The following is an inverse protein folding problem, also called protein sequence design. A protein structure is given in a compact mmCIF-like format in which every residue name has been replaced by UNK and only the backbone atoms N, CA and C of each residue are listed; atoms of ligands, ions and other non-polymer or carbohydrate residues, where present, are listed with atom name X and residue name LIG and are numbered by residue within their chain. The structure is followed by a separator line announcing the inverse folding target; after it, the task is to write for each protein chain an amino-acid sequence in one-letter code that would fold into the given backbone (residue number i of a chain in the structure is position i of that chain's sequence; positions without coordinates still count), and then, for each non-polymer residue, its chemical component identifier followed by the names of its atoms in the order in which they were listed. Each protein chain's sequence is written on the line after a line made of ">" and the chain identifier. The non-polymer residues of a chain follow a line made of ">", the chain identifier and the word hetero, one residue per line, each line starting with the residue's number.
data_IF_908723043402
#
_entry.id   IF_908723043402
#
_cell.length_a   1.000
_cell.length_b   1.000
_cell.length_c   1.000
_cell.angle_alpha   90.00
_cell.angle_beta   90.00
_cell.angle_gamma   90.00
#
_symmetry.space_group_name_H-M   'P 1'
#
loop_
_entity.id
_entity.type
_entity.pdbx_description
1 polymer ?
#
# COMPACT_ATOMS: atom_id res chain seq x y z
N UNK A 1 32.57 40.84 4.05
CA UNK A 1 31.07 41.21 3.47
C UNK A 1 30.69 40.53 2.27
N UNK A 2 31.60 39.89 1.44
CA UNK A 2 31.56 38.77 0.29
C UNK A 2 30.85 37.48 0.63
N UNK A 3 30.84 36.57 2.32
CA UNK A 3 29.97 35.66 2.35
C UNK A 3 28.94 35.71 2.30
N UNK A 4 27.90 37.13 2.90
CA UNK A 4 26.49 37.42 2.93
C UNK A 4 26.06 37.34 1.75
N UNK A 5 26.47 37.76 0.10
CA UNK A 5 26.13 37.95 -0.78
C UNK A 5 25.86 36.44 -1.23
N UNK A 6 26.38 35.74 -1.25
CA UNK A 6 26.07 34.11 -1.62
C UNK A 6 25.51 33.35 -1.27
N UNK A 7 24.98 33.91 -0.09
CA UNK A 7 23.86 32.80 0.57
C UNK A 7 22.29 33.63 0.32
N UNK A 8 22.28 34.90 0.22
CA UNK A 8 21.10 35.49 -0.44
C UNK A 8 21.06 35.09 -1.70
N UNK A 9 21.63 34.73 -2.81
CA UNK A 9 21.73 34.59 -4.26
C UNK A 9 21.66 32.92 -4.42
N UNK A 10 21.63 32.13 -3.29
CA UNK A 10 21.14 30.68 -3.43
C UNK A 10 19.46 30.59 -2.93
N UNK A 11 19.35 31.49 -2.01
CA UNK A 11 17.54 31.51 -1.34
C UNK A 11 16.86 32.43 -2.48
N UNK A 12 17.56 32.96 -3.00
CA UNK A 12 17.06 33.75 -4.18
C UNK A 12 16.71 32.93 -5.58
N UNK A 13 17.15 31.81 -5.65
CA UNK A 13 17.18 30.75 -6.73
C UNK A 13 16.40 29.66 -6.21
N UNK A 14 16.40 29.35 -5.03
CA UNK A 14 15.07 28.63 -4.71
C UNK A 14 13.67 28.94 -4.71
N UNK A 15 13.61 30.57 -4.74
CA UNK A 15 12.13 31.20 -4.81
C UNK A 15 12.15 31.44 -5.76
N UNK A 16 12.64 31.20 -7.15
CA UNK A 16 12.04 31.17 -8.93
C UNK A 16 11.14 29.97 -8.54
N UNK A 17 9.80 30.04 -7.91
CA UNK A 17 8.78 28.94 -8.37
C UNK A 17 8.01 30.00 -9.36
N UNK A 18 7.51 29.48 -9.86
CA UNK A 18 7.02 30.53 -11.65
C UNK A 18 5.78 30.55 -10.63
N UNK A 19 5.68 31.87 -10.87
CA UNK A 19 3.94 32.59 -10.17
C UNK A 19 3.12 32.00 -11.11
N UNK A 20 3.32 31.76 -12.32
CA UNK A 20 2.40 31.27 -13.65
C UNK A 20 1.88 30.14 -13.32
N UNK A 21 2.53 28.90 -12.66
CA UNK A 21 2.57 27.62 -12.23
C UNK A 21 0.94 27.11 -12.14
N UNK A 22 0.70 28.05 -11.38
CA UNK A 22 -1.26 27.95 -10.73
C UNK A 22 -1.79 28.36 -11.82
N UNK A 23 -1.71 29.13 -13.05
CA UNK A 23 -2.61 29.11 -13.63
C UNK A 23 -2.76 28.27 -15.20
N UNK A 24 -1.56 27.24 -15.32
CA UNK A 24 -1.79 26.22 -16.27
C UNK A 24 -2.07 25.45 -15.64
N UNK A 25 -2.54 24.79 -14.83
CA UNK A 25 -3.26 23.76 -14.21
C UNK A 25 -4.92 24.08 -13.98
N UNK A 26 -5.13 23.38 -15.27
CA UNK A 26 -6.65 23.00 -15.54
C UNK A 26 -7.52 22.72 -14.20
N UNK A 27 -8.40 22.43 -13.89
CA UNK A 27 -8.91 21.96 -12.32
C UNK A 27 -8.22 20.98 -12.00
N UNK A 28 -8.25 20.60 -11.05
CA UNK A 28 -7.71 19.53 -10.20
C UNK A 28 -8.63 18.31 -10.88
N UNK A 29 -8.01 16.86 -11.59
CA UNK A 29 -8.59 15.79 -11.61
C UNK A 29 -9.41 15.27 -10.23
N UNK A 30 -10.38 15.13 -10.12
CA UNK A 30 -11.72 14.78 -9.12
C UNK A 30 -10.83 13.71 -9.21
N UNK A 31 -10.87 13.63 -7.47
CA UNK A 31 -11.58 12.62 -6.55
C UNK A 31 -12.53 11.98 -6.86
N UNK A 32 -13.05 10.65 -7.25
CA UNK A 32 -14.40 10.16 -7.58
C UNK A 32 -14.72 8.85 -6.39
N UNK A 33 -13.42 8.68 -5.39
CA UNK A 33 -13.94 7.89 -4.64
C UNK A 33 -14.62 7.76 -3.29
N UNK A 34 -16.18 7.12 -3.61
CA UNK A 34 -17.10 7.54 -2.85
C UNK A 34 -16.70 7.17 -1.21
N UNK A 35 -16.96 8.90 -0.53
CA UNK A 35 -16.84 8.66 0.89
C UNK A 35 -18.10 8.15 1.84
N UNK A 36 -17.58 7.24 2.20
CA UNK A 36 -18.67 6.14 3.26
C UNK A 36 -18.83 7.17 4.37
N UNK A 37 -20.71 7.74 4.33
CA UNK A 37 -21.43 8.06 5.44
C UNK A 37 -22.33 7.15 6.41
N UNK A 38 -22.07 6.16 6.16
CA UNK A 38 -22.73 4.97 7.19
C UNK A 38 -21.82 4.15 7.48
N UNK A 39 -21.25 3.49 8.46
CA UNK A 39 -20.50 2.35 9.40
C UNK A 39 -21.40 0.90 8.73
N UNK A 40 -20.76 0.31 7.98
CA UNK A 40 -20.62 -1.09 8.23
C UNK A 40 -19.78 -2.18 9.60
N UNK A 41 -20.86 -3.31 9.82
CA UNK A 41 -19.97 -4.05 10.77
C UNK A 41 -18.78 -5.20 9.85
N UNK A 42 -18.80 -5.09 8.79
CA UNK A 42 -17.61 -6.06 7.93
C UNK A 42 -18.29 -6.23 6.49
N UNK A 43 -17.05 -6.48 5.83
CA UNK A 43 -17.09 -6.53 4.43
C UNK A 43 -17.67 -8.16 4.33
N UNK A 44 -19.03 -8.22 3.65
CA UNK A 44 -19.35 -9.43 3.65
C UNK A 44 -19.27 -10.03 2.44
N UNK A 45 -17.92 -11.13 2.17
CA UNK A 45 -17.49 -11.75 0.85
C UNK A 45 -18.39 -12.97 0.65
N UNK A 46 -18.39 -13.24 -0.76
CA UNK A 46 -18.52 -14.46 -1.08
C UNK A 46 -17.58 -15.62 -1.31
N UNK A 47 -17.99 -16.25 -1.54
CA UNK A 47 -16.56 -18.13 -1.75
C UNK A 47 -15.73 -17.76 -2.47
N UNK A 48 -16.40 -16.88 -3.66
CA UNK A 48 -15.70 -16.57 -4.63
C UNK A 48 -14.71 -15.60 -4.30
N UNK A 49 -15.35 -14.77 -3.74
CA UNK A 49 -14.31 -13.43 -3.18
C UNK A 49 -13.18 -13.85 -2.15
N UNK A 50 -13.62 -14.53 -0.91
CA UNK A 50 -12.63 -14.72 -0.47
C UNK A 50 -11.57 -15.59 -1.00
N UNK A 51 -12.22 -16.06 -2.23
CA UNK A 51 -11.14 -16.86 -2.86
C UNK A 51 -10.01 -16.03 -3.39
N UNK A 52 -10.22 -14.63 -3.80
CA UNK A 52 -10.13 -13.88 -4.68
C UNK A 52 -9.28 -12.94 -3.45
N UNK A 53 -9.57 -12.86 -1.95
CA UNK A 53 -8.44 -12.15 -1.03
C UNK A 53 -7.60 -13.48 -0.96
N UNK A 54 -7.71 -14.38 -0.86
CA UNK A 54 -6.92 -15.25 -0.14
C UNK A 54 -5.74 -15.40 -1.53
N UNK A 55 -5.98 -15.44 -2.71
CA UNK A 55 -4.81 -15.42 -3.97
C UNK A 55 -4.30 -14.03 -4.01
N UNK A 56 -4.74 -12.75 -3.96
CA UNK A 56 -4.54 -11.53 -4.08
C UNK A 56 -3.53 -11.39 -2.76
N UNK A 57 -3.59 -12.05 -1.54
CA UNK A 57 -2.75 -11.76 -0.46
C UNK A 57 -1.35 -12.92 -0.76
N UNK A 58 -1.78 -13.64 -1.58
CA UNK A 58 -0.80 -14.38 -2.01
C UNK A 58 0.19 -13.98 -2.78
N UNK A 59 -0.06 -12.78 -4.05
CA UNK A 59 0.74 -11.59 -4.55
C UNK A 59 1.51 -11.14 -3.35
N UNK A 60 0.71 -10.91 -2.33
CA UNK A 60 1.42 -9.88 -0.86
C UNK A 60 3.17 -10.65 -0.85
N UNK A 61 2.86 -11.84 -0.56
CA UNK A 61 3.64 -12.80 -0.21
C UNK A 61 4.95 -13.35 -1.12
N UNK A 62 4.87 -13.39 -2.23
CA UNK A 62 5.15 -13.70 -3.26
C UNK A 62 6.45 -12.08 -3.61
N UNK A 63 5.52 -11.00 -3.66
CA UNK A 63 6.85 -9.87 -3.30
C UNK A 63 7.35 -9.75 -3.06
N UNK A 64 7.88 -10.09 -1.43
CA UNK A 64 8.73 -9.77 -0.20
C UNK A 64 9.95 -10.19 -0.92
N UNK A 65 10.17 -11.29 -1.38
CA UNK A 65 11.94 -11.66 -1.83
C UNK A 65 12.29 -10.94 -2.57
N UNK A 66 10.97 -10.54 -3.65
CA UNK A 66 11.44 -9.71 -5.26
C UNK A 66 11.71 -8.39 -4.84
N UNK A 67 11.03 -7.88 -3.64
CA UNK A 67 11.31 -6.42 -3.60
C UNK A 67 12.11 -5.99 -2.35
N UNK A 68 12.89 -7.12 -1.82
CA UNK A 68 13.93 -6.60 -0.71
C UNK A 68 15.51 -6.42 -1.68
N UNK A 69 15.72 -5.27 -0.89
CA UNK A 69 17.00 -4.68 -1.40
C UNK A 69 18.02 -4.45 -0.08
N UNK A 70 18.92 -5.91 -0.10
CA UNK A 70 19.76 -5.99 1.30
C UNK A 70 19.46 -5.90 2.69
N UNK A 71 19.95 -4.91 3.14
CA UNK A 71 19.00 -4.36 4.14
C UNK A 71 18.35 -2.98 4.60
N UNK A 72 18.05 -2.70 3.72
CA UNK A 72 16.66 -1.64 3.35
C UNK A 72 15.54 -1.83 4.42
N UNK A 73 14.88 -0.40 5.13
CA UNK A 73 13.57 -0.70 5.26
C UNK A 73 13.18 -0.54 3.66
N UNK A 74 11.88 -1.27 3.53
CA UNK A 74 10.77 -1.14 2.70
C UNK A 74 9.42 -1.58 3.11
N UNK A 75 8.27 -0.59 1.19
CA UNK A 75 7.03 -0.66 2.15
C UNK A 75 6.62 -0.99 0.23
N UNK A 76 5.31 -1.53 0.33
CA UNK A 76 4.54 -1.13 -0.54
C UNK A 76 2.98 -1.66 -0.62
N UNK A 77 2.44 -0.96 -1.36
CA UNK A 77 0.50 -2.00 -1.76
C UNK A 77 0.00 -2.89 -2.44
N UNK A 78 -0.02 -4.22 -1.97
CA UNK A 78 -0.56 -5.32 -2.97
C UNK A 78 -1.87 -4.74 -3.54
N UNK A 79 -2.42 -4.07 -3.24
CA UNK A 79 -4.16 -3.67 -2.98
C UNK A 79 -4.28 -2.14 -4.36
N UNK A 80 -2.84 -1.16 -4.30
CA UNK A 80 -2.95 -0.38 -4.88
C UNK A 80 -2.35 -1.18 -6.30
N UNK A 81 -1.51 -2.22 -6.39
CA UNK A 81 -1.15 -2.71 -7.59
C UNK A 81 -2.31 -3.81 -8.48
N UNK A 82 -2.78 -4.00 -7.30
CA UNK A 82 -4.44 -4.96 -7.74
C UNK A 82 -5.00 -3.78 -8.41
N UNK A 83 -5.50 -3.22 -8.33
CA UNK A 83 -6.37 -1.87 -8.55
C UNK A 83 -5.91 -1.40 -9.93
N UNK A 84 -4.53 -0.94 -9.97
CA UNK A 84 -3.99 0.20 -10.96
C UNK A 84 -3.74 -1.32 -12.30
N UNK A 85 -3.51 -2.54 -12.54
CA UNK A 85 -3.64 -3.26 -13.09
C UNK A 85 -5.23 -4.16 -13.28
N UNK A 86 -5.93 -4.28 -12.56
CA UNK A 86 -6.98 -4.23 -12.52
C UNK A 86 -7.81 -3.44 -13.64
N UNK A 87 -7.68 -2.12 -13.61
CA UNK A 87 -7.64 -1.38 -14.56
C UNK A 87 -7.75 -1.64 -15.89
N UNK A 88 -6.03 -1.50 -16.01
CA UNK A 88 -5.55 -2.28 -17.28
C UNK A 88 -5.94 -3.58 -17.66
N UNK A 89 -6.30 -4.43 -16.85
CA UNK A 89 -6.78 -6.05 -17.35
C UNK A 89 -8.16 -5.68 -18.44
N UNK A 90 -8.79 -4.55 -17.84
CA UNK A 90 -10.29 -4.34 -18.87
C UNK A 90 -10.01 -3.81 -20.23
N UNK A 91 -8.76 -3.64 -20.60
CA UNK A 91 -8.33 -3.49 -21.84
C UNK A 91 -7.70 -4.66 -22.52
N UNK A 92 -7.56 -5.71 -21.52
CA UNK A 92 -6.72 -7.17 -21.97
C UNK A 92 -7.49 -8.09 -22.43
N UNK A 93 -7.01 -8.95 -23.31
CA UNK A 93 -7.31 -9.91 -23.82
C UNK A 93 -6.78 -11.41 -23.94
N UNK A 94 -7.59 -12.63 -23.97
CA UNK A 94 -6.54 -13.91 -24.22
C UNK A 94 -5.54 -14.06 -23.30
N UNK A 95 -4.66 -14.66 -23.69
CA UNK A 95 -3.97 -15.25 -22.57
C UNK A 95 -3.11 -14.00 -21.92
N UNK A 96 -3.10 -12.74 -22.07
CA UNK A 96 -2.09 -11.36 -21.70
C UNK A 96 -3.44 -11.33 -20.85
N UNK A 97 -4.46 -10.77 -20.82
CA UNK A 97 -5.66 -11.44 -19.44
C UNK A 97 -5.49 -12.16 -18.80
N UNK A 98 -5.30 -13.23 -19.28
CA UNK A 98 -5.23 -14.81 -18.15
C UNK A 98 -3.96 -14.64 -17.49
N UNK A 99 -2.75 -14.16 -17.90
CA UNK A 99 -1.96 -13.95 -17.30
C UNK A 99 -1.37 -12.93 -16.33
N UNK A 100 -2.32 -11.49 -16.39
CA UNK A 100 -2.72 -10.73 -15.59
C UNK A 100 -3.47 -11.50 -14.43
N UNK A 101 -4.90 -11.71 -14.76
CA UNK A 101 -5.75 -12.23 -13.98
C UNK A 101 -5.40 -13.36 -12.88
N UNK A 102 -4.34 -14.05 -13.31
CA UNK A 102 -3.92 -15.10 -12.45
C UNK A 102 -2.41 -14.45 -11.24
N UNK A 103 -1.88 -13.37 -11.80
CA UNK A 103 -0.86 -12.85 -11.58
C UNK A 103 -1.50 -12.22 -10.14
N UNK A 104 -2.60 -11.09 -10.43
CA UNK A 104 -3.26 -10.47 -9.50
C UNK A 104 -4.11 -11.67 -8.31
N UNK A 105 -4.53 -12.54 -8.21
CA UNK A 105 -4.65 -13.08 -7.93
C UNK A 105 -6.25 -13.03 -7.60
N UNK A 106 -6.93 -12.59 -8.84
CA UNK A 106 -8.94 -12.82 -9.29
C UNK A 106 -8.76 -13.95 -10.04
N UNK A 107 -7.77 -15.07 -10.51
CA UNK A 107 -7.82 -15.99 -11.24
C UNK A 107 -7.08 -17.20 -10.75
N UNK A 108 -7.84 -18.67 -10.72
CA UNK A 108 -6.60 -19.94 -10.62
C UNK A 108 -7.00 -20.95 -11.20
N UNK A 109 -6.53 -21.83 -12.11
CA UNK A 109 -6.53 -22.45 -12.67
C UNK A 109 -7.32 -23.66 -12.11
N UNK A 110 -6.94 -24.31 -11.30
CA UNK A 110 -7.63 -25.14 -10.44
C UNK A 110 -8.92 -24.81 -9.71
N UNK A 111 -9.45 -23.44 -9.34
CA UNK A 111 -10.88 -23.15 -9.03
C UNK A 111 -11.66 -23.51 -10.02
N UNK A 112 -12.76 -24.16 -10.26
CA UNK A 112 -14.03 -24.18 -11.04
C UNK A 112 -14.54 -23.61 -11.32
N UNK A 113 -14.93 -22.68 -9.96
CA UNK A 113 -15.23 -21.37 -9.24
C UNK A 113 -15.21 -20.09 -9.54
N UNK A 114 -13.93 -19.68 -10.39
CA UNK A 114 -13.62 -18.46 -10.34
C UNK A 114 -14.16 -18.43 -12.17
N UNK A 115 -14.83 -17.86 -12.74
CA UNK A 115 -15.19 -17.66 -14.35
C UNK A 115 -13.92 -16.64 -14.38
N UNK A 116 -13.50 -16.95 -15.46
CA UNK A 116 -12.21 -15.93 -16.38
C UNK A 116 -13.28 -14.75 -16.48
N UNK A 117 -14.07 -14.37 -16.16
CA UNK A 117 -14.74 -13.21 -15.81
C UNK A 117 -14.44 -12.14 -15.25
N UNK A 118 -14.06 -11.09 -16.64
CA UNK A 118 -13.49 -9.77 -16.01
C UNK A 118 -14.37 -9.25 -14.90
N UNK A 119 -15.87 -9.01 -15.18
CA UNK A 119 -16.91 -8.63 -14.20
C UNK A 119 -16.98 -8.49 -13.22
N UNK A 120 -16.57 -10.09 -12.72
CA UNK A 120 -16.12 -10.90 -11.34
C UNK A 120 -15.28 -10.27 -10.40
N UNK A 121 -13.85 -10.01 -10.98
CA UNK A 121 -12.98 -9.11 -10.74
C UNK A 121 -13.27 -7.54 -10.87
N UNK A 122 -14.03 -6.80 -11.21
CA UNK A 122 -14.67 -5.33 -11.26
C UNK A 122 -15.48 -5.31 -10.17
N UNK A 123 -16.52 -6.27 -10.15
CA UNK A 123 -17.70 -6.42 -8.74
C UNK A 123 -16.72 -6.42 -7.72
N UNK A 124 -15.84 -7.67 -7.19
CA UNK A 124 -15.30 -7.48 -6.41
C UNK A 124 -14.48 -6.16 -6.11
N UNK A 125 -13.55 -5.82 -6.98
CA UNK A 125 -12.52 -4.58 -6.83
C UNK A 125 -13.74 -3.56 -6.61
N UNK A 126 -14.97 -3.31 -7.06
CA UNK A 126 -16.06 -1.79 -7.04
C UNK A 126 -16.66 -2.33 -5.35
N UNK A 127 -16.60 -3.08 -4.74
CA UNK A 127 -17.25 -4.43 -3.72
C UNK A 127 -15.93 -3.05 -2.87
N UNK A 128 -14.92 -3.68 -2.66
CA UNK A 128 -13.74 -3.21 -1.58
C UNK A 128 -13.59 -1.96 -1.37
N UNK A 129 -13.86 -1.02 -3.22
CA UNK A 129 -13.44 0.37 -2.96
C UNK A 129 -14.69 1.27 -1.93
N UNK A 130 -16.08 0.63 -2.22
CA UNK A 130 -17.12 0.73 -1.01
C UNK A 130 -17.06 0.81 0.34
N UNK A 131 -16.67 -0.48 0.52
CA UNK A 131 -17.17 -0.82 2.05
C UNK A 131 -15.60 -0.76 2.76
N UNK A 132 -14.43 -1.12 2.12
CA UNK A 132 -13.23 -0.93 2.93
C UNK A 132 -13.33 0.29 3.84
N UNK A 133 -13.53 1.49 3.56
CA UNK A 133 -13.48 2.47 3.63
C UNK A 133 -14.85 2.96 4.66
N UNK A 134 -15.86 2.01 4.60
CA UNK A 134 -16.98 1.83 5.66
C UNK A 134 -17.03 1.33 6.54
N UNK A 135 -16.16 0.28 7.34
CA UNK A 135 -15.77 -1.08 8.33
C UNK A 135 -15.39 -0.25 9.62
N UNK A 136 -14.60 1.11 9.42
CA UNK A 136 -14.24 1.85 10.60
C UNK A 136 -13.94 3.01 9.87
N UNK A 137 -14.85 4.28 10.41
CA UNK A 137 -14.62 5.65 10.44
C UNK A 137 -14.17 6.33 11.40
N UNK A 138 -13.70 5.95 12.11
CA UNK A 138 -11.82 6.52 12.69
C UNK A 138 -10.93 6.11 11.96
N UNK A 139 -10.74 5.18 11.29
CA UNK A 139 -9.80 4.95 10.02
C UNK A 139 -10.07 5.51 8.99
N UNK A 140 -9.20 6.77 8.29
CA UNK A 140 -8.97 7.43 7.12
C UNK A 140 -8.76 6.80 5.94
N UNK A 141 -9.31 6.16 5.17
CA UNK A 141 -8.88 5.37 3.90
C UNK A 141 -9.50 5.77 2.98
N UNK A 142 -8.69 5.97 1.67
CA UNK A 142 -8.66 6.56 0.76
C UNK A 142 -7.86 6.02 -0.25
N UNK A 143 -8.91 5.23 -1.40
CA UNK A 143 -8.20 4.92 -2.72
C UNK A 143 -8.81 5.92 -4.03
N UNK A 144 -7.88 5.79 -4.74
CA UNK A 144 -7.98 7.16 -5.83
C UNK A 144 -8.00 6.40 -7.27
N UNK A 145 -8.27 6.67 -8.33
CA UNK A 145 -7.69 5.97 -10.04
C UNK A 145 -7.67 6.62 -10.59
N UNK A 146 -7.06 6.96 -11.58
CA UNK A 146 -7.15 8.15 -12.77
C UNK A 146 -6.57 7.24 -13.60
N UNK A 147 -6.54 7.64 -15.14
CA UNK A 147 -6.10 7.62 -16.54
C UNK A 147 -5.70 8.79 -17.10
N UNK A 148 -4.23 9.35 -17.14
CA UNK A 148 -3.98 9.91 -18.01
C UNK A 148 -3.53 9.95 -19.22
N UNK A 149 -4.00 10.33 -20.40
CA UNK A 149 -4.39 9.41 -21.73
C UNK A 149 -3.72 10.32 -23.12
N UNK A 150 -2.78 10.01 -23.62
CA UNK A 150 -2.09 10.98 -24.02
C UNK A 150 -3.36 10.71 -25.67
N UNK A 151 -3.44 12.09 -25.50
CA UNK A 151 -4.82 12.69 -27.00
C UNK A 151 -4.42 12.33 -28.31
N UNK A 152 -3.69 12.17 -28.68
CA UNK A 152 -3.32 10.86 -30.03
C UNK A 152 -4.18 9.47 -29.94
N UNK A 153 -4.30 8.50 -28.99
CA UNK A 153 -4.64 7.60 -28.89
C UNK A 153 -6.01 8.02 -27.65
N UNK A 154 -7.13 7.92 -28.57
CA UNK A 154 -8.26 7.75 -28.06
C UNK A 154 -8.82 6.94 -26.91
N UNK A 155 -9.18 6.17 -25.94
CA UNK A 155 -9.93 5.11 -25.15
C UNK A 155 -11.00 5.02 -25.86
N UNK A 156 -10.95 3.11 -26.03
CA UNK A 156 -12.53 2.75 -26.26
C UNK A 156 -13.79 3.51 -25.60
N UNK A 157 -14.88 3.65 -26.02
CA UNK A 157 -15.67 4.53 -24.90
C UNK A 157 -16.43 3.83 -23.78
N UNK A 158 -16.41 1.99 -24.31
CA UNK A 158 -16.62 0.81 -23.36
C UNK A 158 -15.52 1.08 -22.13
N UNK A 159 -14.13 0.68 -22.59
CA UNK A 159 -13.77 0.67 -21.48
C UNK A 159 -13.27 2.01 -20.78
N UNK A 160 -13.36 3.23 -21.17
CA UNK A 160 -13.36 4.42 -21.04
C UNK A 160 -14.66 4.23 -19.67
N UNK A 161 -15.91 4.26 -20.01
CA UNK A 161 -17.29 3.83 -19.16
C UNK A 161 -16.93 2.78 -18.36
N UNK A 162 -16.21 1.66 -18.25
CA UNK A 162 -16.02 0.43 -17.45
C UNK A 162 -15.06 0.97 -16.27
N UNK A 163 -14.24 1.70 -16.56
CA UNK A 163 -12.74 2.13 -15.51
C UNK A 163 -13.66 3.26 -14.71
N UNK A 164 -14.61 4.14 -15.33
CA UNK A 164 -15.24 5.13 -14.90
C UNK A 164 -16.35 4.44 -13.67
N UNK A 165 -17.16 3.66 -13.98
CA UNK A 165 -17.98 3.27 -13.20
C UNK A 165 -17.49 2.42 -12.02
N UNK A 166 -16.44 1.45 -12.25
CA UNK A 166 -16.23 0.46 -11.30
C UNK A 166 -15.03 1.09 -10.71
N UNK A 167 -14.35 1.99 -10.93
CA UNK A 167 -12.71 1.90 -10.43
C UNK A 167 -13.15 3.73 -9.69
N UNK A 168 -13.83 4.53 -9.95
CA UNK A 168 -14.74 5.64 -10.03
C UNK A 168 -13.03 6.38 -10.33
N UNK A 169 -12.40 6.01 -11.49
CA UNK A 169 -11.32 6.25 -12.35
C UNK A 169 -11.39 7.90 -13.10
N UNK A 170 -11.07 8.69 -12.99
CA UNK A 170 -10.80 9.87 -13.35
C UNK A 170 -10.03 9.89 -14.45
N UNK A 171 -10.99 10.18 -15.60
CA UNK A 171 -9.92 10.08 -16.95
C UNK A 171 -9.82 11.37 -17.67
N UNK A 172 -8.91 11.54 -17.68
CA UNK A 172 -8.00 12.93 -18.73
C UNK A 172 -7.08 12.86 -20.18
N UNK A 173 -7.58 13.15 -20.90
CA UNK A 173 -6.75 13.48 -22.26
C UNK A 173 -6.00 14.79 -21.92
N UNK A 174 -4.66 14.23 -22.21
CA UNK A 174 -3.77 15.71 -22.76
C UNK A 174 -3.05 15.17 -23.91
N UNK A 175 -1.76 16.48 -24.34
CA UNK A 175 -0.63 16.21 -25.07
C UNK A 175 0.38 15.71 -24.16
N UNK A 176 1.23 14.45 -25.08
CA UNK A 176 2.43 14.05 -24.08
C UNK A 176 3.71 14.60 -25.02
N UNK A 177 3.63 15.70 -25.56
CA UNK A 177 4.78 16.33 -26.31
C UNK A 177 5.55 16.92 -25.07
N UNK A 178 4.88 17.81 -24.47
CA UNK A 178 5.91 18.09 -22.95
C UNK A 178 6.24 17.20 -22.03
N UNK A 179 7.04 16.16 -21.88
CA UNK A 179 6.91 15.41 -20.49
C UNK A 179 6.82 15.83 -19.37
N UNK A 180 7.47 17.29 -19.27
CA UNK A 180 7.54 18.27 -17.65
C UNK A 180 6.39 18.56 -17.32
N UNK A 181 5.27 19.36 -18.34
CA UNK A 181 4.16 19.28 -17.99
C UNK A 181 2.84 17.76 -17.68
N UNK A 182 3.29 16.56 -18.18
CA UNK A 182 3.05 15.68 -17.77
C UNK A 182 3.01 14.75 -16.67
N UNK A 183 4.94 14.96 -16.36
CA UNK A 183 5.15 14.35 -15.45
C UNK A 183 4.89 15.57 -13.53
N UNK A 184 4.63 16.26 -14.11
CA UNK A 184 4.05 17.36 -12.94
C UNK A 184 2.51 17.51 -12.83
N UNK A 185 1.51 16.79 -13.93
CA UNK A 185 0.40 16.40 -13.82
C UNK A 185 0.08 14.92 -12.73
N UNK A 186 0.97 14.37 -13.13
CA UNK A 186 0.91 13.09 -12.51
C UNK A 186 1.61 13.37 -10.93
N UNK A 187 2.76 14.16 -10.49
CA UNK A 187 2.89 14.25 -9.29
C UNK A 187 1.80 15.14 -8.71
N UNK A 188 1.50 16.22 -8.85
CA UNK A 188 0.37 16.96 -8.16
C UNK A 188 -0.99 16.03 -8.14
N UNK A 189 -1.55 14.76 -8.68
CA UNK A 189 -2.74 14.01 -8.79
C UNK A 189 -2.15 13.33 -7.35
N UNK A 190 -0.76 12.81 -7.69
CA UNK A 190 -0.54 11.47 -6.63
C UNK A 190 -0.06 12.59 -4.81
N UNK A 191 0.37 14.14 -5.04
CA UNK A 191 0.31 14.72 -3.89
C UNK A 191 -1.32 14.37 -3.23
N UNK A 192 -2.20 15.38 -4.13
CA UNK A 192 -3.65 15.92 -3.29
C UNK A 192 -3.70 13.89 -2.90
N UNK A 193 -4.14 12.99 -3.80
CA UNK A 193 -4.97 11.80 -3.69
C UNK A 193 -3.95 10.76 -2.36
N UNK A 194 -2.50 11.40 -2.07
CA UNK A 194 -1.59 10.98 -0.69
C UNK A 194 -1.61 11.58 0.40
N UNK A 195 -2.66 12.90 0.67
CA UNK A 195 -2.53 13.86 1.43
C UNK A 195 -0.95 14.65 1.57
N UNK A 196 -0.34 14.41 0.80
CA UNK A 196 0.85 15.24 0.78
C UNK A 196 2.47 14.39 0.66
N UNK A 197 1.66 12.95 1.07
CA UNK A 197 2.81 11.95 1.20
C UNK A 197 3.51 11.47 -0.03
N UNK A 198 3.02 11.40 -1.03
CA UNK A 198 3.76 10.96 -2.48
C UNK A 198 3.66 12.28 -3.24
N UNK A 199 4.80 13.01 -3.28
CA UNK A 199 4.96 14.41 -3.92
C UNK A 199 5.23 14.60 -4.91
N UNK A 200 5.73 13.25 -5.60
CA UNK A 200 6.65 12.83 -6.80
C UNK A 200 6.57 11.33 -6.82
N UNK A 201 5.97 11.07 -8.11
CA UNK A 201 5.46 10.41 -8.80
C UNK A 201 7.33 9.57 -9.76
N UNK A 202 6.91 10.93 -11.36
CA UNK A 202 7.43 10.67 -12.14
C UNK A 202 8.59 12.00 -12.30
N UNK A 203 10.02 11.49 -12.69
CA UNK A 203 10.03 12.95 -13.59
C UNK A 203 10.21 12.86 -15.41
N UNK A 204 10.14 14.22 -15.63
CA UNK A 204 10.01 14.17 -17.13
C UNK A 204 10.58 12.85 -18.26
N UNK A 205 11.69 12.75 -17.23
CA UNK A 205 12.60 11.89 -17.93
C UNK A 205 12.06 10.51 -18.20
N UNK A 206 11.42 10.02 -17.18
CA UNK A 206 10.14 9.03 -17.66
C UNK A 206 9.10 9.05 -18.84
N UNK A 207 8.91 10.51 -18.73
CA UNK A 207 8.02 10.14 -19.85
C UNK A 207 8.23 10.00 -21.24
N UNK A 208 7.88 8.96 -22.24
CA UNK A 208 8.08 8.98 -23.37
C UNK A 208 7.15 9.81 -24.22
N UNK A 209 7.21 10.73 -25.17
CA UNK A 209 6.21 11.64 -26.16
C UNK A 209 5.24 10.66 -26.70
N UNK A 210 5.86 8.92 -27.14
CA UNK A 210 4.99 7.76 -27.46
C UNK A 210 3.86 7.14 -26.92
N UNK A 211 4.24 7.46 -25.34
CA UNK A 211 3.72 6.62 -24.36
C UNK A 211 2.27 6.88 -25.00
N UNK A 212 1.16 5.75 -24.46
CA UNK A 212 -0.30 5.92 -24.96
C UNK A 212 -0.85 6.58 -23.57
N UNK A 213 -0.96 5.79 -22.64
CA UNK A 213 -1.38 6.36 -21.57
C UNK A 213 -0.68 5.87 -19.95
N UNK A 214 -1.08 6.89 -18.50
CA UNK A 214 -0.71 6.18 -17.52
C UNK A 214 -1.62 5.75 -16.81
N UNK A 215 -1.46 4.58 -16.11
CA UNK A 215 -2.86 4.24 -14.91
C UNK A 215 -2.24 4.26 -14.03
N UNK A 216 -2.89 5.32 -13.06
CA UNK A 216 -2.57 5.40 -11.63
C UNK A 216 -3.52 5.23 -10.37
N UNK A 217 -3.20 4.42 -9.76
CA UNK A 217 -3.47 4.41 -8.19
C UNK A 217 -2.76 5.62 -7.14
N UNK A 218 -3.47 5.50 -6.19
CA UNK A 218 -3.33 6.11 -4.74
C UNK A 218 -3.59 5.43 -3.73
N UNK A 219 -3.43 5.13 -2.86
CA UNK A 219 -3.85 4.47 -1.62
C UNK A 219 -3.33 5.27 -0.23
N UNK A 220 -4.27 5.87 0.16
CA UNK A 220 -3.87 6.54 1.90
C UNK A 220 -4.46 5.83 2.65
N UNK A 221 -3.70 5.76 3.92
CA UNK A 221 -4.09 5.41 5.02
C UNK A 221 -3.70 6.17 6.26
N UNK A 222 -4.71 6.41 7.20
CA UNK A 222 -4.31 7.21 8.17
C UNK A 222 -5.21 6.52 9.24
N UNK A 223 -4.56 5.70 10.07
CA UNK A 223 -5.46 5.38 11.47
C UNK A 223 -4.73 5.49 12.66
N UNK A 224 -5.69 6.12 13.80
CA UNK A 224 -4.85 5.98 15.32
C UNK A 224 -4.42 4.39 15.57
N UNK A 225 -4.24 4.44 16.49
CA UNK A 225 -4.11 2.96 17.58
C UNK A 225 -5.51 2.36 18.54
N UNK A 226 -5.88 3.72 18.98
CA UNK A 226 -7.03 3.62 19.83
C UNK A 226 -8.23 4.82 19.17
N UNK A 227 -9.32 4.22 19.63
CA UNK A 227 -10.20 5.39 19.14
C UNK A 227 -9.77 6.63 20.15
N UNK A 228 -10.61 7.59 19.39
CA UNK A 228 -10.55 9.25 20.37
C UNK A 228 -10.79 9.23 21.46
N UNK A 229 -10.83 9.64 22.48
CA UNK A 229 -10.85 9.74 23.91
C UNK A 229 -10.54 8.29 24.62
N UNK A 230 -10.08 7.64 23.99
CA UNK A 230 -9.14 6.26 24.90
C UNK A 230 -7.62 6.70 24.83
N UNK A 231 -7.50 5.56 26.41
CA UNK A 231 -5.93 6.05 26.81
C UNK A 231 -4.84 5.31 25.97
N UNK A 232 -3.57 6.06 25.36
CA UNK A 232 -3.04 6.15 24.28
C UNK A 232 -2.06 4.73 24.28
N UNK A 233 -2.22 3.99 23.32
CA UNK A 233 -1.55 2.32 23.38
C UNK A 233 -0.22 2.95 24.03
N UNK A 234 0.65 3.66 23.45
CA UNK A 234 1.92 4.38 23.29
C UNK A 234 2.15 6.07 23.97
N UNK A 235 2.97 5.90 25.34
CA UNK A 235 2.87 6.92 26.14
C UNK A 235 4.00 8.15 25.03
N UNK A 236 3.39 9.36 24.86
CA UNK A 236 4.18 10.46 23.83
C UNK A 236 5.49 10.63 24.38
N UNK A 237 5.55 10.56 26.00
CA UNK A 237 6.90 10.78 26.98
C UNK A 237 7.90 9.39 26.70
N UNK A 238 7.14 8.51 26.70
CA UNK A 238 7.71 7.38 27.06
C UNK A 238 8.74 6.46 25.69
N UNK A 239 8.73 7.40 24.74
CA UNK A 239 9.82 7.02 23.40
C UNK A 239 10.90 6.86 24.12
N UNK A 240 12.20 5.97 23.52
CA UNK A 240 13.61 6.51 24.14
C UNK A 240 14.19 5.70 23.05
N UNK A 241 15.24 6.24 22.80
CA UNK A 241 16.87 5.59 22.11
C UNK A 241 17.07 4.23 22.50
N UNK A 242 16.64 3.61 21.74
CA UNK A 242 17.36 2.04 22.38
C UNK A 242 18.77 1.43 20.76
N UNK A 243 18.63 0.30 21.31
CA UNK A 243 19.64 -0.19 20.54
C UNK A 243 18.57 -1.15 19.36
N UNK A 244 19.18 -1.20 17.83
CA UNK A 244 18.72 -2.03 17.09
C UNK A 244 19.49 -2.75 16.63
N UNK A 245 19.02 -4.05 16.04
CA UNK A 245 20.51 -4.61 15.42
C UNK A 245 20.37 -5.35 13.98
N UNK A 246 20.49 -4.97 13.23
CA UNK A 246 20.86 -5.04 11.54
C UNK A 246 21.76 -5.44 11.08
N UNK A 247 21.84 -6.53 9.94
CA UNK A 247 23.23 -6.64 9.33
C UNK A 247 24.81 -6.60 9.66
N UNK A 248 24.83 -6.95 11.20
CA UNK A 248 25.70 -7.06 12.27
C UNK A 248 26.40 -6.17 12.45
N UNK A 249 25.42 -4.73 12.42
CA UNK A 249 25.85 -3.12 12.97
C UNK A 249 24.13 -2.83 14.09
N UNK A 250 25.30 -2.31 14.74
CA UNK A 250 23.77 -1.72 16.08
C UNK A 250 24.01 -0.18 15.48
N UNK A 251 22.52 0.20 15.63
CA UNK A 251 21.82 1.57 15.28
C UNK A 251 21.20 2.05 16.56
N UNK A 252 20.79 3.16 16.73
CA UNK A 252 19.84 3.29 17.90
C UNK A 252 18.63 4.24 16.91
N UNK A 253 17.40 3.47 17.57
CA UNK A 253 16.10 4.19 17.01
C UNK A 253 15.31 4.85 18.44
N UNK A 254 14.06 5.10 17.70
CA UNK A 254 13.02 5.96 19.16
C UNK A 254 12.39 4.76 19.16
N UNK A 255 12.46 4.04 20.24
CA UNK A 255 11.67 2.77 20.47
C UNK A 255 10.11 3.20 21.71
N UNK A 256 9.03 2.77 21.37
CA UNK A 256 8.08 3.02 21.79
C UNK A 256 7.61 1.45 22.56
N UNK A 257 7.27 1.95 23.97
CA UNK A 257 7.00 0.54 24.96
C UNK A 257 5.67 0.76 25.24
N UNK A 258 4.94 -0.29 25.30
CA UNK A 258 3.38 -0.96 25.95
C UNK A 258 3.70 -2.37 26.68
N UNK A 259 2.27 -2.02 27.66
CA UNK A 259 2.14 -3.66 28.11
C UNK A 259 0.56 -3.79 28.25
N UNK A 260 0.20 -4.64 27.24
CA UNK A 260 -1.29 -4.57 26.87
C UNK A 260 -1.69 -5.92 26.20
N UNK A 261 -2.44 -6.50 26.71
CA UNK A 261 -3.26 -7.83 26.27
C UNK A 261 -3.91 -7.71 24.39
N UNK A 262 -2.54 -8.48 23.57
CA UNK A 262 -2.88 -8.33 22.23
C UNK A 262 -3.18 -9.49 21.97
N UNK A 263 -3.64 -9.87 20.66
CA UNK A 263 -3.54 -11.44 19.82
C UNK A 263 -2.30 -11.44 18.99
N UNK A 264 -1.85 -12.89 19.82
CA UNK A 264 -0.04 -13.14 19.39
C UNK A 264 -0.17 -14.72 19.19
N UNK A 265 0.67 -15.22 18.84
CA UNK A 265 1.28 -16.49 18.36
C UNK A 265 2.26 -16.58 17.99
N UNK A 266 3.19 -17.54 18.64
CA UNK A 266 4.06 -18.52 18.35
C UNK A 266 3.96 -19.32 16.99
N UNK A 267 4.93 -19.27 15.84
CA UNK A 267 5.08 -19.67 14.97
C UNK A 267 6.20 -20.69 14.52
N UNK A 268 6.78 -21.01 15.29
CA UNK A 268 8.05 -21.42 15.44
C UNK A 268 9.29 -20.87 15.05
N UNK A 269 9.13 -20.36 13.71
CA UNK A 269 9.87 -19.49 13.20
C UNK A 269 10.25 -18.03 12.94
N UNK A 270 9.17 -17.48 13.74
CA UNK A 270 8.74 -16.57 13.86
C UNK A 270 7.56 -16.14 14.93
N UNK A 271 7.27 -15.07 15.07
CA UNK A 271 6.19 -14.45 16.12
C UNK A 271 5.80 -13.88 15.78
N UNK A 272 4.40 -13.80 15.76
CA UNK A 272 3.32 -12.78 15.34
C UNK A 272 2.11 -11.89 16.35
N UNK A 273 2.45 -10.98 16.05
CA UNK A 273 1.72 -9.78 16.84
C UNK A 273 0.32 -9.29 16.03
N UNK A 274 -0.56 -8.96 16.06
CA UNK A 274 -1.74 -8.57 16.10
C UNK A 274 -1.63 -7.33 17.24
N UNK A 275 -1.42 -5.73 16.10
CA UNK A 275 -1.66 -4.42 16.89
C UNK A 275 -3.04 -3.94 16.31
N UNK A 276 -4.23 -3.76 16.74
CA UNK A 276 -5.57 -3.19 16.04
C UNK A 276 -5.35 -1.95 16.29
N UNK A 277 -6.07 -1.16 15.14
CA UNK A 277 -6.28 0.22 14.78
C UNK A 277 -7.51 0.94 15.40
N UNK A 278 -7.86 2.07 15.85
CA UNK A 278 -9.50 2.56 15.87
C UNK A 278 -10.07 1.52 16.72
N UNK A 279 -11.25 1.13 15.96
CA UNK A 279 -12.22 0.29 16.50
C UNK A 279 -11.93 -1.11 16.73
N UNK A 280 -10.71 -1.56 16.12
CA UNK A 280 -10.22 -2.91 15.69
C UNK A 280 -10.34 -3.51 14.39
N UNK A 281 -11.18 -2.55 13.58
CA UNK A 281 -11.64 -3.33 12.40
C UNK A 281 -10.05 -3.47 11.02
N UNK A 282 -9.56 -2.79 11.46
CA UNK A 282 -7.80 -2.91 10.74
C UNK A 282 -6.78 -2.93 11.75
N UNK A 283 -5.69 -3.60 11.58
CA UNK A 283 -4.80 -4.02 12.37
C UNK A 283 -3.82 -3.73 12.05
N UNK A 284 -2.62 -3.79 12.45
CA UNK A 284 -0.80 -3.80 11.76
C UNK A 284 -0.42 -5.52 12.41
N UNK A 285 -0.05 -6.08 11.36
CA UNK A 285 0.31 -7.17 11.82
C UNK A 285 1.89 -7.62 11.84
N UNK A 286 2.38 -7.86 12.69
CA UNK A 286 4.09 -7.60 12.74
C UNK A 286 4.47 -9.37 12.73
N UNK A 287 5.79 -9.46 12.34
CA UNK A 287 6.15 -10.88 12.22
C UNK A 287 7.98 -11.13 11.74
N UNK A 288 7.68 -11.40 13.62
CA UNK A 288 9.19 -10.99 14.01
C UNK A 288 9.77 -12.03 14.36
N UNK A 289 11.16 -12.89 13.63
CA UNK A 289 11.72 -13.81 13.46
C UNK A 289 12.79 -14.33 15.14
N UNK A 290 13.62 -14.39 14.64
CA UNK A 290 15.01 -14.62 15.95
C UNK A 290 15.68 -13.62 14.97
N UNK A 291 16.97 -12.84 15.92
CA UNK A 291 17.65 -12.03 15.76
C UNK A 291 18.19 -11.72 14.10
N UNK A 292 18.87 -13.73 14.31
CA UNK A 292 19.19 -13.34 12.58
C UNK A 292 18.28 -14.24 11.43
N UNK A 293 17.19 -14.36 11.87
CA UNK A 293 16.08 -15.18 11.41
C UNK A 293 15.69 -14.04 9.85
N UNK A 294 15.31 -13.12 10.06
CA UNK A 294 14.91 -12.24 8.86
C UNK A 294 15.15 -12.68 7.56
N UNK A 295 16.40 -12.88 6.65
CA UNK A 295 16.54 -13.48 5.40
C UNK A 295 15.52 -15.02 5.47
N UNK A 296 15.32 -16.02 6.03
CA UNK A 296 15.05 -17.28 6.14
C UNK A 296 13.43 -16.57 6.20
N UNK A 297 12.90 -15.83 7.14
CA UNK A 297 11.11 -15.01 7.12
C UNK A 297 10.93 -15.18 5.68
N UNK A 298 11.83 -13.91 5.16
CA UNK A 298 11.69 -13.29 3.71
C UNK A 298 11.17 -14.32 3.05
N UNK A 299 12.07 -15.65 2.97
CA UNK A 299 12.45 -16.38 1.67
C UNK A 299 11.58 -17.62 1.67
N UNK A 300 10.68 -17.43 3.14
CA UNK A 300 9.70 -18.35 3.51
C UNK A 300 8.08 -17.89 3.51
N UNK A 301 7.85 -16.48 3.00
CA UNK A 301 7.12 -15.83 2.93
C UNK A 301 5.84 -16.60 1.90
N UNK A 302 6.62 -16.60 0.72
CA UNK A 302 5.68 -17.15 -0.34
C UNK A 302 4.88 -18.39 -0.51
N UNK A 303 5.33 -19.38 0.57
CA UNK A 303 4.67 -20.48 1.28
C UNK A 303 3.72 -20.16 2.46
N UNK A 304 3.76 -19.08 2.85
CA UNK A 304 2.51 -18.95 4.13
C UNK A 304 1.45 -18.96 4.13
N UNK A 305 0.95 -19.81 4.84
CA UNK A 305 -0.64 -19.60 4.59
C UNK A 305 -1.01 -19.03 6.02
N UNK A 306 -1.41 -17.41 5.07
CA UNK A 306 -1.78 -16.47 5.90
C UNK A 306 -3.29 -16.18 7.06
N UNK A 307 -3.96 -17.20 6.24
CA UNK A 307 -5.22 -17.40 6.81
C UNK A 307 -5.03 -18.64 8.14
N UNK A 308 -4.25 -19.32 7.82
CA UNK A 308 -3.96 -20.32 8.94
C UNK A 308 -3.35 -19.84 10.06
N UNK A 309 -2.57 -18.69 9.91
CA UNK A 309 -1.48 -17.96 10.92
C UNK A 309 -2.27 -17.14 11.67
N UNK A 310 -3.22 -16.31 11.29
CA UNK A 310 -3.92 -15.66 11.47
C UNK A 310 -5.13 -16.29 12.88
N UNK A 311 -5.44 -17.04 12.03
CA UNK A 311 -6.27 -18.38 13.12
C UNK A 311 -5.67 -18.98 14.05
N UNK A 312 -4.26 -18.85 14.42
CA UNK A 312 -3.62 -19.14 15.42
C UNK A 312 -3.51 -18.23 16.51
N UNK A 313 -3.98 -16.97 16.60
CA UNK A 313 -3.55 -15.59 17.13
C UNK A 313 -4.50 -15.93 18.45
N UNK A 314 -4.20 -15.53 19.79
CA UNK A 314 -4.79 -15.60 20.68
C UNK A 314 -4.31 -14.28 21.22
N UNK A 315 -5.59 -14.22 22.47
CA UNK A 315 -5.39 -12.93 23.49
C UNK A 315 -4.28 -13.18 24.36
N UNK A 316 -2.96 -12.66 24.52
CA UNK A 316 -2.37 -12.71 26.14
C UNK A 316 -2.14 -11.20 26.07
N UNK A 317 -1.44 -11.32 27.53
CA UNK A 317 -0.76 -9.86 27.96
C UNK A 317 0.74 -9.84 27.01
N UNK A 318 1.29 -8.99 26.57
CA UNK A 318 2.53 -8.71 25.84
C UNK A 318 3.23 -7.44 26.07
N UNK A 319 4.35 -7.19 26.33
CA UNK A 319 5.31 -6.77 27.04
C UNK A 319 6.00 -5.76 25.25
N UNK A 320 5.28 -4.92 25.02
CA UNK A 320 5.98 -4.88 23.16
C UNK A 320 6.39 -3.79 23.11
N UNK A 321 7.46 -3.29 22.67
CA UNK A 321 8.58 -2.51 22.10
C UNK A 321 8.76 -2.69 20.86
N UNK A 322 8.11 -1.09 19.94
CA UNK A 322 7.95 -0.92 18.51
C UNK A 322 8.58 -0.06 18.46
N UNK A 323 9.49 0.31 17.33
CA UNK A 323 10.09 1.28 17.35
C UNK A 323 9.30 2.28 16.65
N UNK A 324 9.43 3.42 16.53
CA UNK A 324 8.78 4.76 15.87
C UNK A 324 9.73 4.79 14.34
N UNK A 325 8.80 4.60 13.80
CA UNK A 325 9.93 4.70 12.23
C UNK A 325 8.53 5.45 11.14
N UNK A 326 9.32 5.73 9.78
CA UNK A 326 9.04 5.96 8.34
C UNK A 326 9.76 5.18 8.14
N UNK A 327 9.07 4.82 6.65
CA UNK A 327 9.53 4.22 5.67
C UNK A 327 8.67 4.48 4.11
N UNK A 328 9.35 4.68 3.43
CA UNK A 328 9.44 5.06 1.57
C UNK A 328 9.65 4.18 0.94
N UNK A 329 9.52 3.63 -0.10
CA UNK A 329 10.12 3.20 -1.38
C UNK A 329 9.03 3.45 -2.64
N UNK A 330 10.08 3.27 -3.49
CA UNK A 330 10.01 3.39 -5.10
C UNK A 330 10.15 2.43 -5.59
N UNK A 331 9.60 1.46 -6.42
CA UNK A 331 10.32 0.45 -7.35
C UNK A 331 9.41 0.36 -8.44
N UNK A 332 9.63 -0.35 -9.00
CA UNK A 332 9.56 -0.62 -10.40
C UNK A 332 8.94 -1.48 -10.62
N UNK A 333 8.00 -2.28 -10.77
CA UNK A 333 7.46 -3.48 -11.06
C UNK A 333 7.58 -4.50 -12.10
N UNK A 334 7.81 -4.26 -13.35
CA UNK A 334 8.26 -4.94 -14.05
C UNK A 334 8.42 -6.20 -13.79
N UNK A 335 9.58 -6.16 -13.57
CA UNK A 335 10.49 -7.78 -13.67
C UNK A 335 10.04 -8.66 -12.20
N UNK A 336 9.60 -8.34 -11.51
CA UNK A 336 9.05 -8.70 -10.45
C UNK A 336 7.55 -9.51 -10.97
N UNK A 337 6.62 -8.37 -11.70
CA UNK A 337 5.85 -9.13 -12.12
C UNK A 337 5.43 -9.77 -13.08
N UNK A 338 6.67 -9.67 -14.27
CA UNK A 338 7.00 -10.69 -15.06
C UNK A 338 7.83 -12.28 -14.37
N UNK A 339 8.13 -12.21 -13.37
CA UNK A 339 9.00 -13.41 -12.72
C UNK A 339 7.54 -13.96 -12.00
N UNK A 340 6.34 -13.27 -11.89
CA UNK A 340 5.41 -13.92 -11.33
C UNK A 340 4.47 -14.21 -12.26
N UNK A 341 4.75 -14.76 -13.80
CA UNK A 341 3.88 -14.92 -14.47
C UNK A 341 3.13 -14.30 -15.61
N UNK A 342 3.71 -12.58 -15.26
CA UNK A 342 2.23 -11.94 -16.41
C UNK A 342 3.82 -11.19 -17.19
N UNK A 343 3.97 -11.99 -18.34
CA UNK A 343 5.12 -11.87 -19.24
C UNK A 343 4.60 -11.06 -20.28
N UNK A 344 3.31 -11.38 -20.96
CA UNK A 344 2.89 -10.91 -22.22
C UNK A 344 2.57 -10.00 -22.33
N UNK A 345 1.80 -8.97 -21.16
CA UNK A 345 1.56 -7.64 -20.91
C UNK A 345 2.73 -6.66 -21.87
N UNK A 346 4.17 -7.00 -21.00
CA UNK A 346 5.42 -6.24 -21.00
C UNK A 346 5.44 -6.45 -22.58
N UNK A 347 5.53 -6.84 -23.86
CA UNK A 347 6.15 -7.29 -24.95
C UNK A 347 5.20 -6.73 -26.07
N UNK A 348 5.52 -7.05 -27.47
CA UNK A 348 4.77 -6.70 -28.57
C UNK A 348 4.20 -7.69 -28.56
N UNK A 349 3.87 -8.74 -28.30
CA UNK A 349 2.34 -9.80 -28.03
C UNK A 349 1.58 -9.43 -27.33
N UNK A 350 1.46 -8.30 -26.40
CA UNK A 350 0.48 -7.93 -25.48
C UNK A 350 -1.29 -7.79 -26.26
N UNK A 351 -2.24 -8.19 -25.62
CA UNK A 351 -3.15 -8.14 -26.81
C UNK A 351 -4.16 -7.49 -25.75
N UNK A 352 -4.08 -6.08 -25.65
CA UNK A 352 -4.61 -5.00 -25.29
C UNK A 352 -5.76 -4.01 -26.67
N UNK A 353 -6.40 -5.20 -27.17
CA UNK A 353 -7.15 -4.14 -28.21
C UNK A 353 -8.95 -3.98 -27.69
N UNK A 354 -8.90 -3.81 -26.68
CA UNK A 354 -9.97 -3.19 -26.17
C UNK A 354 -9.86 -2.28 -25.32
N UNK A 355 -8.64 -1.85 -25.53
CA UNK A 355 -8.37 -0.25 -25.10
C UNK A 355 -8.52 1.41 -25.64
N UNK A 356 -8.04 0.57 -26.96
CA UNK A 356 -8.27 2.07 -27.77
C UNK A 356 -8.90 2.09 -29.00
N UNK A 357 -9.06 3.18 -29.32
CA UNK A 357 -10.21 3.23 -30.52
C UNK A 357 -9.72 2.77 -31.99
N UNK A 358 -8.29 3.00 -31.94
CA UNK A 358 -7.58 2.94 -33.59
C UNK A 358 -6.98 1.04 -33.01
N UNK A 359 -7.84 0.16 -33.77
CA UNK A 359 -7.11 -1.31 -33.57
C UNK A 359 -5.99 -1.37 -34.02
N UNK A 360 -5.05 -0.33 -35.26
CA UNK A 360 -3.51 -0.71 -34.98
C UNK A 360 -3.13 0.11 -34.44
N UNK A 361 -2.82 -0.01 -32.75
CA UNK A 361 -2.27 0.93 -31.92
C UNK A 361 -1.81 -0.91 -31.29
N UNK A 362 -0.83 -1.18 -31.40
CA UNK A 362 -0.41 -2.15 -30.19
C UNK A 362 -0.12 -1.68 -29.25
N UNK A 363 -0.51 -1.64 -27.96
CA UNK A 363 -0.55 -1.37 -26.55
C UNK A 363 0.70 -2.43 -25.82
N UNK A 364 1.20 -1.88 -25.06
CA UNK A 364 1.93 -2.96 -23.88
C UNK A 364 2.28 -2.39 -22.84
N UNK A 365 2.23 -2.67 -21.43
CA UNK A 365 2.92 -1.81 -20.35
C UNK A 365 3.96 -1.58 -20.63
N UNK A 366 4.56 -0.36 -20.55
CA UNK A 366 6.02 0.22 -20.69
C UNK A 366 6.66 -0.09 -19.16
N UNK A 367 5.50 0.93 -18.30
CA UNK A 367 6.10 0.40 -17.02
C UNK A 367 5.12 0.38 -16.23
N UNK A 368 5.64 -0.69 -14.84
CA UNK A 368 5.21 -0.21 -13.64
C UNK A 368 5.50 -0.16 -12.50
N UNK A 369 5.02 1.76 -11.87
CA UNK A 369 5.65 2.04 -10.96
C UNK A 369 4.84 2.53 -9.84
N UNK A 370 4.99 1.94 -8.36
CA UNK A 370 4.29 1.90 -7.25
C UNK A 370 5.26 2.97 -6.85
N UNK A 371 4.85 3.62 -5.83
CA UNK A 371 5.76 4.75 -4.61
C UNK A 371 4.63 4.29 -3.51
N UNK A 372 5.68 4.38 -2.37
CA UNK A 372 4.13 3.24 -0.89
C UNK A 372 5.48 4.68 0.75
N UNK A 373 4.03 4.99 0.96
CA UNK A 373 4.81 5.87 2.47
C UNK A 373 4.41 5.63 3.80
N UNK A 374 4.90 4.85 4.63
CA UNK A 374 4.28 4.76 5.79
C UNK A 374 4.67 5.73 7.04
N UNK A 375 4.51 6.40 8.11
CA UNK A 375 4.80 6.63 9.15
C UNK A 375 4.12 5.87 10.65
N UNK A 376 4.84 5.74 11.23
CA UNK A 376 3.91 4.82 12.29
C UNK A 376 5.26 5.61 13.64
N UNK A 377 4.04 6.17 14.78
CA UNK A 377 4.11 6.74 15.80
C UNK A 377 3.11 6.06 17.15
N UNK A 378 3.31 7.04 18.19
CA UNK A 378 2.83 6.51 19.41
C UNK A 378 1.43 6.67 19.06
N UNK A 379 1.00 7.32 18.54
CA UNK A 379 -0.55 7.79 17.79
C UNK A 379 -1.41 7.07 16.82
N UNK A 380 -0.70 6.58 16.40
CA UNK A 380 -1.05 5.76 14.81
C UNK A 380 -0.25 5.29 13.81
N UNK A 381 -1.02 4.99 12.96
CA UNK A 381 0.35 5.24 11.54
C UNK A 381 -0.19 6.42 10.73
N UNK A 382 0.44 7.43 9.92
CA UNK A 382 0.34 8.71 10.14
C UNK A 382 -0.73 9.48 10.87
N UNK A 383 -1.09 9.73 12.13
CA UNK A 383 -1.84 10.39 13.00
C UNK A 383 -1.09 11.87 13.80
N UNK A 384 -1.84 12.11 13.70
CA UNK A 384 -1.60 13.51 14.64
C UNK A 384 -2.25 13.76 16.05
N UNK A 385 -1.49 14.11 16.62
CA UNK A 385 -1.25 14.34 18.50
C UNK A 385 -2.67 14.70 19.00
N UNK A 386 -3.41 14.26 19.73
CA UNK A 386 -4.35 14.49 21.05
C UNK A 386 -4.05 14.24 21.97
N UNK A 387 -3.50 14.99 23.19
CA UNK A 387 -2.80 15.00 24.42
C UNK A 387 -4.56 14.28 25.45
N UNK A 388 -3.81 13.24 25.74
CA UNK A 388 -4.64 13.10 27.48
C UNK A 388 -3.72 11.95 28.49
N UNK A 389 -3.58 12.21 29.26
CA UNK A 389 -2.81 11.54 30.62
C UNK A 389 -3.60 10.96 31.06
N UNK A 390 -3.25 9.52 31.19
CA UNK A 390 -3.78 8.76 32.25
C UNK A 390 -2.71 7.51 32.99
N UNK A 391 -2.30 7.47 33.67
CA UNK A 391 -1.77 6.19 34.57
C UNK A 391 -2.71 5.23 35.33
N UNK A 392 -2.50 4.10 34.82
CA UNK A 392 -3.00 3.01 35.71
C UNK A 392 -2.07 1.67 35.47
N UNK A 393 -1.89 1.01 36.80
CA UNK A 393 -0.47 0.18 36.99
C UNK A 393 -1.63 -1.10 37.32
N UNK A 394 -1.65 -2.51 36.50
CA UNK A 394 -2.24 -3.04 36.84
C UNK A 394 -1.17 -4.82 37.41
N UNK A 395 -1.53 -5.08 38.67
CA UNK A 395 -0.71 -6.29 39.03
C UNK A 395 -1.28 -7.60 38.80
N UNK A 396 -0.64 -8.68 38.15
CA UNK A 396 -1.11 -10.00 37.92
C UNK A 396 -1.54 -10.46 38.80
N UNK A 397 -2.76 -11.42 38.82
CA UNK A 397 -3.65 -12.09 39.72
C UNK A 397 -2.25 -13.69 39.88
N UNK A 398 -2.50 -14.61 40.69
CA UNK A 398 -2.16 -15.83 40.97
C UNK A 398 -2.51 -16.50 40.09
N UNK A 399 -2.05 -17.01 38.81
CA UNK A 399 -2.41 -17.93 37.55
C UNK A 399 -2.35 -18.00 36.57
N UNK A 400 -1.90 -16.80 36.44
CA UNK A 400 -1.90 -16.19 34.75
C UNK A 400 -0.14 -16.65 34.32
N UNK A 401 -0.49 -16.81 33.00
CA UNK A 401 1.34 -17.10 32.53
C UNK A 401 1.90 -15.73 32.39
N UNK A 402 2.83 -16.29 32.25
CA UNK A 402 4.15 -14.24 32.34
C UNK A 402 3.79 -13.55 31.42
N UNK A 403 3.57 -12.18 31.14
CA UNK A 403 3.34 -11.44 30.05
C UNK A 403 4.61 -11.92 28.86
N UNK A 404 3.96 -11.70 27.42
CA UNK A 404 5.10 -12.32 26.24
C UNK A 404 5.99 -11.42 25.98
N UNK A 405 7.19 -11.39 26.09
CA UNK A 405 7.90 -10.23 25.40
C UNK A 405 8.35 -10.12 23.96
N UNK A 406 7.60 -9.01 23.22
CA UNK A 406 7.79 -9.17 22.34
C UNK A 406 8.49 -7.57 21.53
N UNK A 407 9.83 -7.87 21.42
CA UNK A 407 10.98 -6.99 21.40
C UNK A 407 11.59 -6.64 20.03
N UNK A 408 11.11 -5.60 19.04
CA UNK A 408 11.36 -5.11 17.99
C UNK A 408 12.90 -4.20 17.69
N UNK A 409 13.53 -5.36 18.04
CA UNK A 409 15.03 -4.24 18.11
C UNK A 409 15.83 -5.05 17.31
N UNK A 410 15.81 -5.76 16.24
CA UNK A 410 16.09 -6.50 14.95
C UNK A 410 15.22 -6.17 13.37
N UNK A 411 15.58 -6.82 12.85
CA UNK A 411 14.23 -6.56 11.76
C UNK A 411 13.70 -8.00 11.48
N UNK A 412 12.00 -6.77 10.74
CA UNK A 412 10.85 -7.71 11.09
C UNK A 412 9.96 -7.28 10.02
N UNK A 413 8.86 -8.05 9.33
CA UNK A 413 8.06 -7.76 8.42
C UNK A 413 6.92 -6.81 9.07
N UNK A 414 5.57 -6.33 8.39
CA UNK A 414 4.73 -5.81 9.27
C UNK A 414 3.87 -5.90 7.18
N UNK A 415 2.59 -6.08 8.48
CA UNK A 415 1.41 -6.25 7.30
C UNK A 415 0.44 -5.24 7.55
N UNK A 416 -0.59 -4.40 7.05
CA UNK A 416 -1.89 -3.70 7.81
C UNK A 416 -2.88 -3.99 6.56
N UNK A 417 -3.88 -4.65 7.65
CA UNK A 417 -4.63 -5.18 6.60
C UNK A 417 -6.17 -4.91 7.46
N UNK A 418 -7.32 -5.41 6.74
CA UNK A 418 -8.46 -4.98 7.02
C UNK A 418 -9.25 -6.15 7.87
N UNK A 419 -9.69 -6.72 8.51
CA UNK A 419 -9.71 -7.76 9.84
C UNK A 419 -10.70 -8.58 9.23
N UNK A 420 -11.90 -8.15 8.55
CA UNK A 420 -13.23 -9.14 8.47
C UNK A 420 -12.76 -9.50 6.62
N UNK A 421 -12.69 -8.92 5.90
CA UNK A 421 -12.24 -9.73 4.65
C UNK A 421 -10.92 -10.39 4.59
N UNK A 422 -9.81 -10.10 5.28
CA UNK A 422 -8.40 -10.12 5.49
C UNK A 422 -7.70 -9.66 4.37
N UNK A 423 -8.15 -8.65 3.75
CA UNK A 423 -7.72 -8.17 2.40
C UNK A 423 -6.35 -7.58 2.75
N UNK A 424 -4.95 -7.26 2.19
CA UNK A 424 -3.70 -6.55 3.33
C UNK A 424 -3.74 -5.39 1.91
N UNK A 425 -3.60 -4.15 2.68
CA UNK A 425 -3.69 -3.25 1.99
C UNK A 425 -1.93 -3.06 2.14
N UNK A 426 -0.98 -3.10 2.93
CA UNK A 426 0.17 -2.56 3.05
C UNK A 426 1.06 -3.40 3.42
N UNK A 427 2.37 -3.81 3.12
CA UNK A 427 3.34 -4.57 3.40
C UNK A 427 4.46 -4.34 2.89
N UNK A 428 5.38 -5.02 4.22
CA UNK A 428 6.55 -3.87 4.78
C UNK A 428 8.11 -4.64 5.43
N UNK A 429 8.89 -4.30 5.57
CA UNK A 429 9.54 -4.75 6.68
C UNK A 429 10.41 -3.31 6.95
N UNK A 430 10.78 -3.38 8.72
CA UNK A 430 11.83 -2.13 9.08
C UNK A 430 13.21 -2.91 9.13
N UNK A 431 13.76 -2.44 8.98
CA UNK A 431 15.33 -3.19 9.15
C UNK A 431 16.33 -1.73 9.87
N UNK A 432 15.87 -0.97 11.02
CA UNK A 432 16.59 -0.11 11.65
C UNK A 432 16.96 1.52 10.93
N UNK A 433 17.03 1.81 9.48
CA UNK A 433 17.34 3.05 8.63
C UNK A 433 15.57 3.33 8.11
#
# INVERSE_FOLDING_TARGET
>A
MKKVLLFALVLAACMACDPDWNSKVKDPIKVSSPQPKTQITKVDLTAEETSMVYYGNRLTFNLFPLLKEGDKSFIFSPLSIQYALGMTANGAEGETLAQMLMTLGFWHPMQYLISDDIDAMNAFCNKLLNELPAVDLGVKLQLADAILVNDRYPLLPAFKEKVESTYYAAVENMSFDDPATVAARINDWASRNTNGLIKKMLDAGDISPTALAFLMNALYFKAPWVPDGSDPLFMEGGTKNEAFYAGGKTSKVPMMHTSRWFNYADMGSFRLLEIPYSRGKFAMYILLPEKDGFDQLISSLPTLDWSAAVNKLKSREVILNLPKFETSSSYRLNDALQQLGMTLAFTDAAQFDSMFEDPRVQACIDMVIQKARISVTEWGTEAAAVTVVGMKATSAGPGEEPPVEFICDHPFTYLIAEKTSGTILFAGAYCGN
#
